data_IF_145437728258
#
_entry.id   IF_145437728258
#
_cell.length_a   1.000
_cell.length_b   1.000
_cell.length_c   1.000
_cell.angle_alpha   90.00
_cell.angle_beta   90.00
_cell.angle_gamma   90.00
#
_symmetry.space_group_name_H-M   'P 1'
#
loop_
_entity.id
_entity.type
_entity.pdbx_description
1 polymer ?
#
# COMPACT_ATOMS: atom_id res chain seq x y z
N UNK A 1 -5.58 -7.16 -12.49
CA UNK A 1 -4.46 -6.97 -11.25
C UNK A 1 -5.27 -6.45 -10.37
N UNK A 2 -5.17 -7.45 -9.46
CA UNK A 2 -5.78 -7.28 -7.97
C UNK A 2 -5.04 -7.32 -6.64
N UNK A 3 -4.85 -6.00 -6.21
CA UNK A 3 -4.19 -6.25 -4.65
C UNK A 3 -5.13 -5.86 -3.54
N UNK A 4 -4.87 -6.47 -2.48
CA UNK A 4 -5.86 -6.42 -1.42
C UNK A 4 -5.81 -5.12 -1.24
N UNK A 5 -6.63 -4.19 -0.01
CA UNK A 5 -6.76 -3.02 0.83
C UNK A 5 -5.62 -3.04 1.61
N UNK A 6 -5.64 -4.23 2.09
CA UNK A 6 -4.72 -4.13 3.57
C UNK A 6 -3.16 -4.26 2.68
N UNK A 7 -2.95 -5.56 1.59
CA UNK A 7 -1.67 -5.04 1.23
C UNK A 7 -0.97 -3.90 0.97
N UNK A 8 -1.83 -3.41 0.28
CA UNK A 8 -1.73 -1.75 -0.21
C UNK A 8 -1.65 -0.77 0.55
N UNK A 9 -2.05 -1.08 2.05
CA UNK A 9 -1.50 -0.13 2.98
C UNK A 9 -0.64 -0.39 3.32
N UNK A 10 0.38 -1.36 3.32
CA UNK A 10 1.38 -1.70 3.92
C UNK A 10 2.59 -1.97 2.58
N UNK A 11 2.17 -1.29 1.00
CA UNK A 11 2.88 -0.95 0.30
C UNK A 11 3.47 0.70 0.26
N UNK A 12 2.07 1.04 0.71
CA UNK A 12 1.90 2.86 0.80
C UNK A 12 3.12 3.42 2.45
N UNK A 13 2.95 2.50 3.62
CA UNK A 13 3.46 2.19 4.85
C UNK A 13 4.89 1.81 4.62
N UNK A 14 5.46 1.04 3.36
CA UNK A 14 6.63 0.49 3.40
C UNK A 14 7.48 1.70 2.19
N UNK A 15 6.21 2.91 1.68
CA UNK A 15 7.12 3.95 0.98
C UNK A 15 7.16 3.71 -0.52
N UNK A 16 6.53 2.69 -0.45
CA UNK A 16 6.82 2.06 -2.36
C UNK A 16 6.05 2.48 -3.43
N UNK A 17 4.86 3.27 -2.76
CA UNK A 17 3.88 4.16 -3.22
C UNK A 17 3.30 5.47 -2.75
N UNK A 18 3.32 6.21 -3.31
CA UNK A 18 2.58 7.41 -2.97
C UNK A 18 2.02 8.09 -3.11
N UNK A 19 0.87 8.66 -2.66
CA UNK A 19 -0.34 9.76 -3.76
C UNK A 19 0.46 10.38 -4.22
N UNK A 20 0.47 10.58 -6.10
CA UNK A 20 1.00 11.87 -6.78
C UNK A 20 0.13 12.66 -6.82
N UNK A 21 -1.60 12.68 -6.54
CA UNK A 21 -2.01 14.11 -6.08
C UNK A 21 -3.25 13.81 -5.36
N UNK A 22 -3.83 14.82 -5.34
CA UNK A 22 -5.22 14.79 -4.50
C UNK A 22 -6.56 15.35 -4.83
N UNK A 23 -7.37 15.18 -4.38
CA UNK A 23 -8.88 15.67 -4.93
C UNK A 23 -9.77 15.68 -4.23
N UNK A 24 -10.74 16.61 -4.34
CA UNK A 24 -11.83 17.09 -3.22
C UNK A 24 -13.04 15.93 -3.29
N UNK A 25 -13.52 15.18 -2.99
CA UNK A 25 -14.22 14.32 -2.93
C UNK A 25 -15.59 14.21 -1.99
N UNK A 26 -16.66 14.74 -2.72
CA UNK A 26 -18.06 15.07 -1.49
C UNK A 26 -18.68 13.75 -1.19
N UNK A 27 -18.73 13.50 -0.29
CA UNK A 27 -19.12 12.54 0.26
C UNK A 27 -20.92 12.89 1.37
N UNK A 28 -20.49 13.97 1.35
CA UNK A 28 -22.60 14.48 1.94
C UNK A 28 -22.97 15.85 1.18
N UNK A 29 -23.78 16.72 1.54
CA UNK A 29 -23.90 18.04 1.52
C UNK A 29 -22.86 18.76 2.06
N UNK A 30 -22.50 18.54 3.33
CA UNK A 30 -21.91 19.36 3.84
C UNK A 30 -20.28 19.22 4.25
N UNK A 31 -19.74 17.64 4.01
CA UNK A 31 -18.72 16.73 4.10
C UNK A 31 -18.44 16.55 3.09
N UNK A 32 -16.77 17.11 2.95
CA UNK A 32 -15.95 16.58 1.78
C UNK A 32 -14.79 16.16 2.28
N UNK A 33 -14.00 15.28 1.49
CA UNK A 33 -12.65 14.51 1.53
C UNK A 33 -11.48 14.76 0.78
N UNK A 34 -10.80 14.67 1.17
CA UNK A 34 -9.58 14.70 0.05
C UNK A 34 -9.04 13.45 -0.15
N UNK A 35 -9.16 12.97 -1.49
CA UNK A 35 -8.89 11.51 -1.90
C UNK A 35 -7.87 11.40 -2.66
N UNK A 36 -6.98 10.83 -1.93
CA UNK A 36 -5.41 10.58 -2.90
C UNK A 36 -5.57 10.18 -4.40
N UNK A 37 -5.00 10.42 -5.07
CA UNK A 37 -4.97 9.78 -6.50
C UNK A 37 -3.54 9.20 -6.51
N UNK A 38 -3.41 7.79 -7.23
CA UNK A 38 -2.05 7.38 -7.22
C UNK A 38 -2.41 6.85 -9.20
N UNK A 39 -0.51 6.65 -9.41
CA UNK A 39 -0.51 6.55 -10.78
C UNK A 39 -0.44 4.98 -10.69
N UNK A 40 -0.91 4.65 -11.67
CA UNK A 40 -1.25 3.31 -11.67
C UNK A 40 0.29 2.44 -12.12
N UNK A 41 1.43 3.38 -13.10
CA UNK A 41 2.46 2.82 -12.64
C UNK A 41 2.94 2.41 -12.04
N UNK A 42 2.62 3.17 -10.41
CA UNK A 42 3.28 2.91 -9.27
C UNK A 42 2.92 1.90 -8.64
N UNK A 43 1.53 1.26 -9.05
CA UNK A 43 1.35 0.32 -8.21
C UNK A 43 1.18 -1.07 -9.05
N UNK A 44 1.90 -0.56 -10.63
CA UNK A 44 2.53 -1.84 -11.15
C UNK A 44 3.92 -2.15 -11.02
N UNK A 45 4.69 -1.26 -10.62
CA UNK A 45 6.20 -1.39 -10.30
C UNK A 45 6.11 -2.07 -9.05
N UNK A 46 4.60 -1.60 -8.07
CA UNK A 46 4.93 -2.25 -6.68
C UNK A 46 4.55 -3.87 -6.78
N UNK A 47 3.53 -3.89 -7.70
CA UNK A 47 3.42 -5.40 -8.01
C UNK A 47 4.60 -6.62 -9.25
N UNK A 48 4.96 -5.86 -9.49
CA UNK A 48 5.90 -6.37 -10.62
C UNK A 48 7.13 -6.75 -11.14
N UNK A 49 7.89 -5.35 -10.10
CA UNK A 49 8.95 -4.60 -10.58
C UNK A 49 9.54 -5.37 -8.94
N UNK A 50 8.91 -4.72 -7.83
CA UNK A 50 9.43 -4.71 -6.52
C UNK A 50 10.11 -6.24 -5.93
N UNK A 51 9.36 -7.23 -6.52
CA UNK A 51 9.47 -8.78 -6.25
C UNK A 51 11.44 -8.88 -6.81
N UNK A 52 11.50 -8.43 -8.06
CA UNK A 52 12.62 -8.55 -9.05
C UNK A 52 14.17 -7.60 -8.07
N UNK A 53 13.66 -6.95 -7.21
CA UNK A 53 14.26 -5.73 -6.75
C UNK A 53 14.71 -5.95 -5.28
N UNK A 54 13.78 -6.70 -4.54
CA UNK A 54 13.64 -6.46 -3.00
C UNK A 54 13.77 -8.27 -2.77
N UNK A 55 14.83 -8.17 -2.58
CA UNK A 55 15.33 -9.67 -1.52
C UNK A 55 14.27 -9.81 -0.41
N UNK A 56 13.63 -10.85 -0.96
CA UNK A 56 12.65 -12.12 0.09
C UNK A 56 10.90 -11.39 0.20
N UNK A 57 10.79 -10.48 -0.82
CA UNK A 57 9.23 -10.16 -1.18
C UNK A 57 8.43 -10.99 -2.29
N UNK A 58 8.05 -11.68 -1.64
CA UNK A 58 7.23 -13.03 -2.04
C UNK A 58 5.65 -12.74 -2.33
N UNK A 59 4.92 -12.06 -3.38
CA UNK A 59 3.47 -11.91 -3.08
C UNK A 59 2.70 -13.57 -2.54
N UNK A 60 3.16 -14.84 -3.48
CA UNK A 60 2.40 -15.61 -3.07
C UNK A 60 2.30 -15.97 -1.16
N UNK A 61 3.46 -15.73 -0.53
CA UNK A 61 3.41 -15.99 0.53
C UNK A 61 2.60 -14.58 1.46
N UNK A 62 2.36 -13.22 0.85
CA UNK A 62 1.64 -12.45 1.20
C UNK A 62 0.24 -12.64 0.99
N UNK A 63 0.19 -13.50 -0.03
CA UNK A 63 -1.28 -13.39 -0.69
C UNK A 63 -1.88 -14.84 0.34
N UNK A 64 -1.29 -15.87 0.62
CA UNK A 64 -1.31 -17.31 1.60
C UNK A 64 -1.23 -17.10 2.87
N UNK A 65 -0.57 -15.65 3.29
CA UNK A 65 -0.81 -15.65 4.94
C UNK A 65 -2.21 -15.56 5.76
N UNK A 66 -1.92 -16.17 6.42
CA UNK A 66 -2.99 -16.65 6.92
C UNK A 66 -4.10 -15.57 8.03
N UNK A 67 -5.28 -15.44 8.04
CA UNK A 67 -6.13 -14.43 9.22
C UNK A 67 -5.44 -14.43 10.45
N UNK A 68 -4.80 -13.34 11.05
CA UNK A 68 -4.17 -13.24 12.78
C UNK A 68 -2.57 -13.34 12.31
N UNK A 69 -2.19 -13.91 11.32
CA UNK A 69 -0.51 -14.18 10.79
C UNK A 69 -0.46 -12.89 10.45
N UNK A 70 1.38 -12.29 11.28
CA UNK A 70 1.73 -10.95 10.54
C UNK A 70 1.61 -11.00 9.36
N UNK A 71 1.43 -9.96 8.49
CA UNK A 71 2.28 -10.10 6.99
C UNK A 71 3.11 -9.60 6.64
N UNK A 72 4.18 -10.53 5.67
CA UNK A 72 5.43 -10.58 5.37
C UNK A 72 5.57 -8.93 4.97
N UNK A 73 4.99 -8.44 4.22
CA UNK A 73 4.77 -6.99 4.10
C UNK A 73 5.30 -6.20 5.01
N UNK A 74 5.11 -6.68 6.56
CA UNK A 74 5.60 -5.82 8.01
C UNK A 74 6.81 -5.47 7.87
N UNK A 75 7.87 -6.14 7.29
CA UNK A 75 8.99 -6.22 7.67
C UNK A 75 9.45 -5.06 6.56
N UNK A 76 9.10 -4.93 5.75
CA UNK A 76 9.33 -3.47 4.42
C UNK A 76 8.80 -2.05 5.07
N UNK A 77 7.62 -2.27 6.33
CA UNK A 77 7.04 -1.01 6.53
C UNK A 77 8.02 -0.41 7.28
N UNK A 78 8.25 0.76 6.97
CA UNK A 78 9.28 1.87 7.64
C UNK A 78 7.32 2.49 8.54
N UNK A 79 7.62 1.95 9.82
CA UNK A 79 5.89 2.82 10.82
C UNK A 79 6.18 4.34 11.06
N UNK A 80 5.52 4.92 9.96
CA UNK A 80 5.30 6.88 9.84
C UNK A 80 4.59 6.63 11.62
N UNK A 81 5.01 6.47 12.43
CA UNK A 81 4.67 7.23 13.93
C UNK A 81 4.73 5.86 15.32
N UNK A 82 5.63 5.59 15.81
CA UNK A 82 5.56 5.58 16.90
C UNK A 82 6.38 7.27 17.76
N UNK A 83 5.68 8.17 17.11
CA UNK A 83 6.16 9.46 18.81
C UNK A 83 6.26 9.60 19.57
N UNK A 84 6.92 8.71 20.81
CA UNK A 84 7.14 8.61 21.79
C UNK A 84 7.23 10.14 22.24
#
# INVERSE_FOLDING_TARGET
MEIRRTDFNHVMAAGWVRPADWTEWKISRTVKVDVPLYRLGDIEDALYELPRIVPRLDWGEVRGARPGEPSPLLKHTRHPGRRT
#
